data_IF_882859265326
#
_entry.id   IF_882859265326
#
_cell.length_a   1.000
_cell.length_b   1.000
_cell.length_c   1.000
_cell.angle_alpha   90.00
_cell.angle_beta   90.00
_cell.angle_gamma   90.00
#
_symmetry.space_group_name_H-M   'P 1'
#
loop_
_entity.id
_entity.type
_entity.pdbx_description
1 polymer ?
#
# COMPACT_ATOMS: atom_id res chain seq x y z
N UNK A 1 12.92 8.94 -7.94
CA UNK A 1 12.57 9.62 -9.49
C UNK A 1 11.32 9.18 -9.44
N UNK A 2 10.59 8.00 -9.97
CA UNK A 2 9.57 7.75 -10.38
C UNK A 2 8.17 7.48 -9.02
N UNK A 3 8.72 7.12 -7.65
CA UNK A 3 8.00 6.99 -6.82
C UNK A 3 7.86 8.44 -6.45
N UNK A 4 8.56 9.29 -6.11
CA UNK A 4 8.40 10.16 -6.03
C UNK A 4 7.56 11.41 -6.61
N UNK A 5 7.79 11.43 -8.17
CA UNK A 5 6.67 11.97 -8.95
C UNK A 5 5.52 11.76 -9.09
N UNK A 6 5.19 10.32 -8.46
CA UNK A 6 3.88 9.70 -8.51
C UNK A 6 3.09 10.47 -6.98
N UNK A 7 4.08 10.08 -5.97
CA UNK A 7 3.61 9.91 -4.41
C UNK A 7 3.57 11.84 -4.01
N UNK A 8 4.68 12.27 -4.18
CA UNK A 8 5.10 13.83 -4.08
C UNK A 8 4.35 14.47 -4.26
N UNK A 9 4.91 14.49 -5.79
CA UNK A 9 4.61 15.66 -6.73
C UNK A 9 3.04 15.71 -7.52
N UNK A 10 2.36 14.62 -7.63
CA UNK A 10 1.01 14.39 -7.95
C UNK A 10 0.05 13.42 -6.21
N UNK A 11 0.38 13.71 -5.71
CA UNK A 11 0.03 13.12 -4.23
C UNK A 11 -1.28 12.18 -4.67
N UNK A 12 -0.11 11.20 -5.30
CA UNK A 12 -1.41 9.77 -5.69
C UNK A 12 -0.79 8.72 -4.71
N UNK A 13 -1.71 7.67 -3.91
CA UNK A 13 -1.46 6.89 -3.51
C UNK A 13 -0.79 5.26 -4.42
N UNK A 14 0.42 4.83 -3.70
CA UNK A 14 1.15 3.81 -4.79
C UNK A 14 1.28 2.83 -3.50
N UNK A 15 0.97 1.35 -3.90
CA UNK A 15 1.69 0.36 -3.42
C UNK A 15 3.09 0.08 -4.19
N UNK A 16 3.97 0.27 -3.29
CA UNK A 16 5.97 0.01 -4.05
C UNK A 16 5.94 -1.55 -3.93
N UNK A 17 6.38 -2.30 -4.91
CA UNK A 17 7.07 -3.30 -4.87
C UNK A 17 8.83 -3.11 -5.44
N UNK A 18 9.22 -3.44 -3.64
CA UNK A 18 10.66 -2.66 -3.92
C UNK A 18 11.74 -3.71 -3.04
N UNK A 19 13.08 -4.16 -3.14
CA UNK A 19 14.11 -4.52 -2.46
C UNK A 19 14.14 -3.69 -1.13
N UNK A 20 14.42 -4.20 0.27
CA UNK A 20 14.22 -4.31 1.37
C UNK A 20 16.08 -4.01 1.87
N UNK A 21 16.88 -3.58 2.40
CA UNK A 21 17.65 -3.85 3.05
C UNK A 21 17.21 -4.71 4.24
N UNK A 22 18.13 -5.91 4.11
CA UNK A 22 17.59 -6.97 5.39
C UNK A 22 18.25 -6.52 6.93
N UNK A 23 19.55 -5.93 6.66
CA UNK A 23 20.66 -5.50 7.83
C UNK A 23 19.92 -4.30 8.33
N UNK A 24 18.69 -3.55 7.91
CA UNK A 24 17.75 -2.23 8.40
C UNK A 24 17.57 -2.79 10.21
N UNK A 25 17.80 -1.92 11.00
CA UNK A 25 17.58 -1.88 12.50
C UNK A 25 16.43 -2.54 12.08
N UNK A 26 15.44 -2.06 11.87
CA UNK A 26 13.93 -2.10 11.85
C UNK A 26 13.16 -2.93 11.77
N UNK A 27 14.27 -3.84 11.06
CA UNK A 27 14.04 -5.25 10.92
C UNK A 27 14.68 -6.14 12.11
N UNK A 28 15.17 -5.86 12.59
CA UNK A 28 15.52 -6.20 14.25
C UNK A 28 14.15 -6.18 15.47
N UNK A 29 13.03 -5.73 15.28
CA UNK A 29 12.21 -5.05 15.94
C UNK A 29 11.28 -6.33 16.05
N UNK A 30 11.14 -6.85 15.04
CA UNK A 30 10.21 -7.91 14.04
C UNK A 30 11.21 -9.82 14.22
N UNK A 31 9.93 -10.97 14.16
CA UNK A 31 10.15 -12.01 14.50
C UNK A 31 10.90 -12.53 13.30
N UNK A 32 11.76 -13.39 13.25
CA UNK A 32 11.82 -14.25 11.87
C UNK A 32 10.76 -14.75 11.17
N UNK A 33 9.78 -15.21 11.71
CA UNK A 33 8.38 -15.12 11.09
C UNK A 33 7.66 -14.49 10.41
N UNK A 34 7.65 -13.46 11.37
CA UNK A 34 6.98 -12.29 10.47
C UNK A 34 7.51 -11.47 9.05
N UNK A 35 9.16 -11.66 8.91
CA UNK A 35 10.00 -11.09 8.12
C UNK A 35 9.57 -12.00 6.94
N UNK A 36 9.99 -13.48 7.65
CA UNK A 36 9.84 -14.26 5.88
C UNK A 36 8.31 -14.21 5.38
N UNK A 37 7.02 -13.85 6.03
CA UNK A 37 5.22 -13.65 5.86
C UNK A 37 5.50 -12.51 5.07
N UNK A 38 6.55 -11.35 5.43
CA UNK A 38 6.35 -9.93 5.02
C UNK A 38 7.14 -9.73 3.57
N UNK A 39 8.32 -10.78 3.30
CA UNK A 39 9.08 -10.48 2.09
C UNK A 39 9.10 -11.41 1.14
N UNK A 40 9.52 -10.97 -0.15
CA UNK A 40 9.48 -12.28 -0.82
C UNK A 40 11.00 -12.26 -1.47
N UNK A 41 12.26 -13.24 -1.77
CA UNK A 41 13.36 -12.56 -2.21
C UNK A 41 13.70 -11.28 -2.17
N UNK A 42 13.91 -11.06 -0.68
CA UNK A 42 14.15 -9.18 -0.10
C UNK A 42 14.07 -8.00 -0.81
N UNK A 43 12.03 -8.51 -0.56
CA UNK A 43 11.55 -7.30 -1.67
C UNK A 43 10.80 -7.44 -0.75
N UNK A 44 9.77 -6.17 -0.64
CA UNK A 44 8.94 -5.43 0.35
C UNK A 44 7.81 -4.70 -0.62
N UNK A 45 6.47 -5.50 -0.02
CA UNK A 45 5.19 -4.14 -0.19
C UNK A 45 5.06 -3.53 0.57
N UNK A 46 5.22 -1.56 -0.03
CA UNK A 46 4.52 -0.87 1.14
C UNK A 46 4.01 0.09 0.27
N UNK A 47 2.85 0.53 1.55
CA UNK A 47 1.73 1.02 0.74
C UNK A 47 2.08 2.23 0.98
N UNK A 48 1.85 3.41 0.03
CA UNK A 48 2.54 5.18 0.09
C UNK A 48 1.45 5.94 0.37
N UNK A 49 1.20 6.90 0.50
CA UNK A 49 0.40 8.08 0.54
C UNK A 49 -1.14 8.10 0.78
N UNK A 50 -1.43 6.92 1.37
CA UNK A 50 -2.91 6.74 1.65
C UNK A 50 -3.62 7.23 2.43
N UNK A 51 -3.05 9.26 2.89
CA UNK A 51 -3.95 9.90 3.66
C UNK A 51 -3.29 10.15 4.75
N UNK A 52 -4.17 11.29 5.72
CA UNK A 52 -3.19 11.47 6.48
C UNK A 52 -3.28 10.85 7.96
N UNK A 53 -3.74 9.78 7.71
CA UNK A 53 -3.98 8.87 9.22
C UNK A 53 -3.26 7.92 9.07
N UNK A 54 -2.73 7.35 7.94
CA UNK A 54 -1.75 6.63 7.39
C UNK A 54 -0.22 7.24 7.93
N UNK A 55 -0.30 8.39 7.40
CA UNK A 55 1.05 9.28 7.12
C UNK A 55 1.44 9.68 8.82
N UNK A 56 0.41 9.65 9.28
CA UNK A 56 0.47 9.97 11.56
C UNK A 56 0.71 8.75 11.78
N UNK A 57 0.28 7.38 11.92
CA UNK A 57 0.57 6.46 12.18
C UNK A 57 2.29 6.13 11.66
N UNK A 58 2.76 6.06 10.45
CA UNK A 58 3.50 5.86 9.93
C UNK A 58 4.71 6.12 10.51
N UNK A 59 4.60 7.89 10.78
CA UNK A 59 5.45 8.58 11.66
C UNK A 59 5.58 8.60 13.11
N UNK A 60 4.71 8.21 13.67
CA UNK A 60 4.61 7.73 15.35
C UNK A 60 5.47 6.02 14.98
N UNK A 61 4.96 5.36 14.51
CA UNK A 61 5.86 3.68 14.39
C UNK A 61 7.25 4.19 13.94
N UNK A 62 7.50 4.68 13.00
CA UNK A 62 9.34 5.24 13.07
C UNK A 62 9.78 5.26 14.11
N UNK A 63 9.16 6.91 14.62
CA UNK A 63 9.66 7.12 15.89
C UNK A 63 10.05 6.16 16.99
N UNK A 64 9.11 5.56 17.49
CA UNK A 64 9.44 4.25 18.15
C UNK A 64 9.99 3.01 17.69
N UNK A 65 10.19 3.02 16.25
CA UNK A 65 11.50 2.14 16.03
C UNK A 65 10.52 0.82 15.92
N UNK A 66 9.61 1.14 15.54
CA UNK A 66 8.45 -0.33 15.35
C UNK A 66 8.14 -0.07 13.83
N UNK A 67 7.70 -1.64 13.06
CA UNK A 67 7.47 -1.35 12.15
C UNK A 67 5.84 -1.89 11.97
N UNK A 68 4.89 -1.67 11.30
CA UNK A 68 3.44 -1.43 10.82
C UNK A 68 3.17 -2.35 10.06
N UNK A 69 3.09 -3.67 9.97
CA UNK A 69 2.74 -5.08 9.09
C UNK A 69 0.65 -5.37 9.23
N UNK A 70 0.31 -4.68 7.80
CA UNK A 70 -1.18 -4.70 8.18
C UNK A 70 -1.48 -5.54 6.84
N UNK A 71 -2.49 -6.26 6.91
CA UNK A 71 -3.62 -6.84 5.66
C UNK A 71 -4.63 -6.32 5.82
N UNK A 72 -5.16 -6.27 4.25
CA UNK A 72 -6.87 -5.66 4.46
C UNK A 72 -7.49 -5.64 5.78
N UNK A 73 -8.58 -5.24 6.38
CA UNK A 73 -9.33 -5.50 7.11
C UNK A 73 -10.31 -6.02 6.85
N UNK A 74 -10.20 -7.16 6.26
CA UNK A 74 -11.39 -8.00 6.12
C UNK A 74 -11.27 -9.35 6.08
N UNK A 75 -12.54 -10.58 5.76
CA UNK A 75 -11.97 -12.23 6.13
C UNK A 75 -12.10 -11.96 4.86
N UNK A 76 -10.13 -13.27 4.44
CA UNK A 76 -9.54 -13.31 3.14
C UNK A 76 -10.98 -13.90 2.29
N UNK A 77 -10.28 -13.20 0.69
CA UNK A 77 -11.07 -13.38 -0.49
C UNK A 77 -12.33 -13.42 -0.56
N UNK A 78 -13.09 -12.26 0.57
CA UNK A 78 -14.50 -11.64 0.41
C UNK A 78 -14.14 -10.24 0.11
N UNK A 79 -12.88 -9.57 -0.32
CA UNK A 79 -12.94 -8.31 -0.71
C UNK A 79 -12.49 -7.04 -0.03
N UNK A 80 -11.96 -5.66 -0.45
CA UNK A 80 -11.61 -4.88 0.23
C UNK A 80 -12.92 -4.16 1.46
N UNK A 81 -12.84 -3.95 2.54
CA UNK A 81 -14.00 -2.83 2.85
C UNK A 81 -13.32 -1.50 2.93
N UNK A 82 -14.26 0.12 2.67
CA UNK A 82 -14.00 0.95 2.23
C UNK A 82 -14.31 1.38 3.69
N UNK A 83 -15.25 0.90 3.97
CA UNK A 83 -16.17 1.48 5.60
C UNK A 83 -15.68 0.71 6.68
N UNK A 84 -15.81 1.23 8.02
CA UNK A 84 -16.19 0.23 9.16
C UNK A 84 -17.34 0.05 9.44
N UNK A 85 -18.13 0.23 8.45
CA UNK A 85 -19.98 -0.01 8.35
C UNK A 85 -19.72 -2.05 8.08
N UNK A 86 -18.86 -1.78 7.01
CA UNK A 86 -18.35 -2.73 5.93
C UNK A 86 -17.75 -3.97 6.22
N UNK A 87 -16.89 -3.57 7.85
CA UNK A 87 -15.98 -4.69 7.59
C UNK A 87 -16.60 -5.69 8.68
N UNK A 88 -16.80 -6.60 8.51
CA UNK A 88 -17.38 -8.27 9.02
C UNK A 88 -17.24 -8.20 10.33
N UNK A 89 -18.25 -8.53 11.48
CA UNK A 89 -18.20 -8.08 12.71
C UNK A 89 -17.25 -9.40 13.54
N UNK A 90 -16.85 -10.13 12.86
CA UNK A 90 -15.67 -11.24 13.58
C UNK A 90 -14.49 -10.78 13.68
N UNK A 91 -14.09 -9.52 12.35
CA UNK A 91 -12.98 -8.67 12.26
C UNK A 91 -12.84 -7.85 13.14
N UNK A 92 -14.13 -7.45 13.68
CA UNK A 92 -14.62 -6.38 14.42
C UNK A 92 -14.43 -6.75 16.03
N UNK A 93 -14.90 -7.92 16.30
CA UNK A 93 -14.53 -8.30 17.94
C UNK A 93 -12.96 -9.06 17.55
N UNK A 94 -12.03 -8.54 16.79
CA UNK A 94 -11.13 -9.62 16.98
C UNK A 94 -9.80 -8.17 17.07
N UNK A 95 -10.42 -7.18 16.92
CA UNK A 95 -10.02 -5.80 16.86
C UNK A 95 -9.46 -5.07 18.50
N UNK A 96 -7.96 -4.90 18.96
CA UNK A 96 -8.24 -4.22 20.19
C UNK A 96 -9.07 -2.96 20.03
N UNK A 97 -8.49 -2.33 18.67
CA UNK A 97 -9.42 -1.00 18.89
C UNK A 97 -9.24 -0.67 16.99
N UNK A 98 -10.72 0.32 17.15
CA UNK A 98 -11.71 0.43 15.49
C UNK A 98 -11.10 1.95 15.49
N UNK A 99 -10.40 2.39 14.42
CA UNK A 99 -10.36 4.36 14.33
C UNK A 99 -11.45 4.21 12.54
N UNK A 100 -12.66 4.80 13.20
CA UNK A 100 -13.55 4.96 12.01
C UNK A 100 -13.80 6.65 11.74
N UNK A 101 -12.68 7.50 10.75
CA UNK A 101 -12.50 9.13 10.30
C UNK A 101 -12.55 9.08 9.21
N UNK A 102 -13.72 7.94 8.51
CA UNK A 102 -14.88 8.38 7.25
C UNK A 102 -13.95 7.85 6.20
N UNK A 103 -13.84 8.25 4.94
CA UNK A 103 -13.52 7.77 3.83
C UNK A 103 -12.09 8.05 3.22
N UNK A 104 -11.48 7.69 2.35
CA UNK A 104 -10.03 7.76 2.15
C UNK A 104 -10.41 8.61 0.24
N UNK A 105 -9.19 9.19 0.23
CA UNK A 105 -10.04 10.06 -0.92
C UNK A 105 -10.43 9.86 -2.20
N UNK A 106 -9.69 7.96 -3.12
CA UNK A 106 -9.51 7.18 -3.29
C UNK A 106 -10.77 6.59 -3.39
N UNK A 107 -11.81 6.39 -2.10
CA UNK A 107 -12.77 5.05 -1.99
C UNK A 107 -13.71 5.15 -3.05
N UNK A 108 -14.15 6.16 -3.69
CA UNK A 108 -15.15 5.87 -5.13
C UNK A 108 -14.43 5.39 -6.09
N UNK A 109 -13.51 5.13 -6.53
CA UNK A 109 -13.05 3.79 -7.08
C UNK A 109 -13.37 2.16 -7.25
N UNK A 110 -13.76 2.22 -5.61
CA UNK A 110 -14.24 0.72 -5.53
C UNK A 110 -12.74 -0.31 -5.45
N UNK A 111 -11.63 0.42 -5.39
CA UNK A 111 -10.59 -0.20 -5.93
C UNK A 111 -9.82 -0.30 -4.38
N UNK A 112 -8.29 -0.84 -4.23
CA UNK A 112 -7.43 -0.39 -3.46
C UNK A 112 -6.08 -0.16 -4.45
N UNK A 113 -5.36 0.76 -3.72
CA UNK A 113 -4.23 0.76 -4.52
C UNK A 113 -3.17 0.27 -5.47
N UNK A 114 -2.81 0.77 -6.62
CA UNK A 114 -1.88 -0.02 -7.64
C UNK A 114 -0.59 -0.28 -6.91
N UNK A 115 -0.76 -1.36 -7.39
CA UNK A 115 0.67 -2.22 -6.85
C UNK A 115 1.80 -1.93 -8.21
N UNK A 116 2.59 -1.51 -7.91
CA UNK A 116 3.74 -1.10 -8.77
C UNK A 116 5.30 -2.03 -8.77
N UNK A 117 5.76 -2.74 -9.06
CA UNK A 117 7.36 -3.33 -8.87
C UNK A 117 8.24 -1.67 -9.50
N UNK A 118 8.85 -1.27 -8.12
CA UNK A 118 9.53 -0.23 -9.33
C UNK A 118 10.66 -0.12 -9.33
N UNK A 119 10.95 -1.20 -9.53
CA UNK A 119 12.66 -2.04 -10.12
C UNK A 119 12.30 -2.54 -12.20
N UNK A 120 10.92 -3.40 -11.44
CA UNK A 120 10.91 -4.38 -13.02
C UNK A 120 9.85 -2.93 -13.61
N UNK A 121 8.93 -2.25 -13.53
CA UNK A 121 7.76 -1.46 -13.79
C UNK A 121 6.49 -2.46 -14.01
N UNK A 122 6.65 -3.51 -13.23
CA UNK A 122 5.69 -4.89 -13.56
C UNK A 122 4.21 -4.50 -12.63
N UNK A 123 3.17 -4.34 -13.30
CA UNK A 123 1.72 -3.94 -12.50
C UNK A 123 1.45 -5.00 -12.00
N UNK A 124 1.70 -5.23 -10.60
CA UNK A 124 1.37 -6.65 -9.92
C UNK A 124 0.05 -6.17 -9.73
N UNK A 125 -0.84 -5.11 -9.14
CA UNK A 125 -2.05 -4.57 -9.16
C UNK A 125 -2.72 -3.29 -9.73
N UNK A 126 -3.64 -3.35 -10.60
CA UNK A 126 -4.53 -2.50 -11.25
C UNK A 126 -5.35 -2.10 -10.10
N UNK A 127 -5.33 -1.08 -9.80
CA UNK A 127 -6.17 -0.12 -8.20
C UNK A 127 -6.25 0.86 -8.68
N UNK A 128 -6.64 1.67 -7.59
CA UNK A 128 -6.99 3.01 -8.02
C UNK A 128 -5.75 3.81 -8.63
N UNK A 129 -6.13 4.94 -9.69
CA UNK A 129 -5.20 6.38 -10.25
C UNK A 129 -4.09 5.36 -10.79
N UNK A 130 -4.75 4.19 -10.98
CA UNK A 130 -3.47 3.31 -12.29
C UNK A 130 -3.46 4.21 -13.90
N UNK A 131 -4.46 4.83 -14.32
CA UNK A 131 -4.73 5.62 -15.59
C UNK A 131 -3.89 6.72 -15.18
N UNK A 132 -4.15 7.34 -13.96
CA UNK A 132 -3.03 8.66 -13.46
C UNK A 132 -1.06 8.09 -13.63
N UNK A 133 -1.19 7.14 -12.77
CA UNK A 133 0.00 6.60 -12.68
C UNK A 133 0.72 6.59 -13.93
N UNK A 134 0.01 5.53 -14.78
CA UNK A 134 0.63 5.43 -16.29
C UNK A 134 0.96 6.83 -17.11
N UNK A 135 -0.07 7.88 -17.00
CA UNK A 135 -0.25 8.83 -17.44
C UNK A 135 1.28 9.40 -17.51
N UNK A 136 1.63 10.02 -16.24
CA UNK A 136 2.67 10.36 -15.32
C UNK A 136 4.05 9.62 -16.07
N UNK A 137 3.84 8.18 -15.76
CA UNK A 137 4.93 7.58 -16.00
C UNK A 137 5.10 7.60 -17.47
N UNK A 138 3.97 7.92 -18.51
CA UNK A 138 4.19 8.35 -20.01
C UNK A 138 5.10 9.55 -20.22
N UNK A 139 4.29 10.76 -19.79
CA UNK A 139 4.73 12.28 -19.81
C UNK A 139 6.42 12.08 -19.48
N UNK A 140 6.41 11.99 -17.94
CA UNK A 140 7.77 12.48 -17.52
C UNK A 140 9.39 11.37 -17.41
N UNK A 141 8.65 9.85 -17.81
CA UNK A 141 9.39 9.01 -18.01
C UNK A 141 10.12 8.39 -19.48
N UNK A 142 9.06 8.41 -20.13
CA UNK A 142 8.80 7.98 -21.20
C UNK A 142 8.73 6.28 -21.37
N UNK A 143 7.97 6.03 -20.31
CA UNK A 143 7.74 4.25 -20.26
C UNK A 143 5.95 4.46 -20.39
N UNK A 144 5.53 3.49 -21.26
CA UNK A 144 4.38 2.78 -21.61
C UNK A 144 4.13 1.94 -21.02
N UNK A 145 3.18 1.91 -20.03
CA UNK A 145 2.13 1.16 -19.29
C UNK A 145 1.29 0.23 -19.90
N UNK A 146 1.07 -1.21 -19.60
CA UNK A 146 -0.10 -1.88 -20.28
C UNK A 146 -1.48 -1.26 -20.37
N UNK A 147 -2.37 -1.53 -20.85
CA UNK A 147 -3.60 -0.96 -20.15
C UNK A 147 -4.08 -1.83 -19.42
N UNK A 148 -5.32 -1.86 -18.88
CA UNK A 148 -6.10 -2.10 -17.60
C UNK A 148 -6.42 -3.94 -18.64
N UNK A 149 -6.46 -4.85 -18.36
CA UNK A 149 -7.15 -6.26 -18.28
C UNK A 149 -8.54 -5.66 -18.72
N UNK A 150 -9.08 -6.22 -19.73
CA UNK A 150 -11.01 -6.33 -19.65
C UNK A 150 -11.13 -6.97 -18.62
N UNK A 151 -12.35 -6.75 -18.00
CA UNK A 151 -13.16 -7.76 -16.90
C UNK A 151 -13.62 -8.81 -17.37
#
# INVERSE_FOLDING_TARGET
>A
EIVSAIVEDYDLPLGIIAPCNPEHELFGTIEEELYTRSTVDNTLAMLTNAGRFHAEITRLSFEAGQLFFGSSANVSTTGTRFRVEDVQDEIKEAADFIVNYGPVKYTHQGMSSTLLNVETLEVVRFGCCYENISDILKRHFNIDMPPRPAE
#
